data_IF_955788180225
#
_entry.id   IF_955788180225
#
_cell.length_a   1.000
_cell.length_b   1.000
_cell.length_c   1.000
_cell.angle_alpha   90.00
_cell.angle_beta   90.00
_cell.angle_gamma   90.00
#
_symmetry.space_group_name_H-M   'P 1'
#
loop_
_entity.id
_entity.type
_entity.pdbx_description
1 polymer ?
#
# COMPACT_ATOMS: atom_id res chain seq x y z
N UNK A 1 -5.85 -0.06 -1.08
CA UNK A 1 -6.58 0.81 -1.14
C UNK A 1 -8.23 0.61 -0.27
N UNK A 2 -8.38 -0.73 0.44
CA UNK A 2 -9.28 -0.62 1.50
C UNK A 2 -9.16 0.56 2.62
N UNK A 3 -10.04 1.16 3.06
CA UNK A 3 -10.05 2.08 3.97
C UNK A 3 -9.72 1.78 5.45
N UNK A 4 -10.59 0.73 5.62
CA UNK A 4 -10.38 0.45 7.00
C UNK A 4 -8.62 -0.06 7.33
N UNK A 5 -8.33 -0.79 6.58
CA UNK A 5 -6.56 -1.61 6.31
C UNK A 5 -5.68 -0.42 6.68
N UNK A 6 -6.06 0.90 5.59
CA UNK A 6 -5.16 1.99 5.30
C UNK A 6 -5.07 2.66 6.38
N UNK A 7 -6.40 3.31 7.55
CA UNK A 7 -6.16 3.90 8.25
C UNK A 7 -5.87 3.16 9.85
N UNK A 8 -6.01 1.55 9.85
CA UNK A 8 -5.32 0.80 10.46
C UNK A 8 -3.87 1.21 10.70
N UNK A 9 -3.73 1.01 9.63
CA UNK A 9 -1.65 1.18 9.12
C UNK A 9 -1.97 2.65 9.24
N UNK A 10 -1.81 3.56 8.71
CA UNK A 10 -1.47 4.91 8.77
C UNK A 10 -2.33 5.59 9.98
N UNK A 11 -3.13 5.45 10.29
CA UNK A 11 -3.78 6.42 11.51
C UNK A 11 -4.61 7.34 10.68
N UNK A 12 -4.48 7.60 9.16
CA UNK A 12 -5.39 8.45 8.55
C UNK A 12 -6.11 7.42 7.56
N UNK A 13 -7.57 8.96 6.86
CA UNK A 13 -8.09 7.99 5.79
C UNK A 13 -7.29 7.95 4.34
N UNK A 14 -8.13 7.47 3.88
CA UNK A 14 -7.43 7.16 2.30
C UNK A 14 -8.12 7.96 1.84
N UNK A 15 -8.65 8.86 2.02
CA UNK A 15 -9.69 9.64 0.52
C UNK A 15 -8.62 10.76 -0.17
N UNK A 16 -7.65 11.36 0.87
CA UNK A 16 -6.46 11.86 -0.14
C UNK A 16 -5.53 11.22 -1.16
N UNK A 17 -5.26 10.39 -0.84
CA UNK A 17 -4.90 9.38 -1.81
C UNK A 17 -5.33 8.97 -2.96
N UNK A 18 -6.72 8.69 -2.52
CA UNK A 18 -7.82 8.18 -3.32
C UNK A 18 -8.12 9.44 -4.74
N UNK A 19 -8.14 10.79 -4.05
CA UNK A 19 -8.43 12.29 -4.84
C UNK A 19 -6.97 12.32 -5.95
N UNK A 20 -5.99 11.79 -4.98
CA UNK A 20 -4.36 12.59 -5.95
C UNK A 20 -4.58 11.35 -7.13
N UNK A 21 -4.70 10.36 -7.26
CA UNK A 21 -5.23 9.05 -7.75
C UNK A 21 -5.79 9.19 -9.04
N UNK A 22 -7.23 9.43 -8.75
CA UNK A 22 -7.57 10.35 -9.44
C UNK A 22 -7.74 11.52 -10.40
N UNK A 23 -6.86 12.27 -9.41
CA UNK A 23 -6.61 13.70 -10.35
C UNK A 23 -5.42 12.99 -11.40
N UNK A 24 -4.20 12.20 -11.27
CA UNK A 24 -3.29 11.77 -12.15
C UNK A 24 -3.54 10.89 -12.50
N UNK A 25 -4.70 10.04 -13.04
CA UNK A 25 -5.51 9.52 -14.15
C UNK A 25 -6.32 10.46 -15.00
N UNK A 26 -6.77 11.44 -14.34
CA UNK A 26 -7.73 12.69 -14.98
C UNK A 26 -6.23 13.17 -15.95
N UNK A 27 -5.58 13.57 -15.42
CA UNK A 27 -4.03 14.51 -16.43
C UNK A 27 -3.23 13.70 -17.32
N UNK A 28 -3.50 12.30 -17.69
CA UNK A 28 -3.04 11.50 -18.21
C UNK A 28 -1.60 11.01 -17.61
N UNK A 29 -1.19 10.91 -16.66
CA UNK A 29 -0.19 10.47 -15.66
C UNK A 29 -0.14 9.24 -14.95
N UNK A 30 -0.75 8.55 -15.60
CA UNK A 30 -1.07 6.40 -15.26
C UNK A 30 0.45 6.56 -15.98
N UNK A 31 0.68 5.77 -17.16
CA UNK A 31 1.54 5.74 -17.62
C UNK A 31 2.98 6.09 -16.52
N UNK A 32 3.00 7.36 -16.17
CA UNK A 32 4.43 7.69 -15.90
C UNK A 32 4.08 7.29 -14.54
N UNK A 33 3.38 6.61 -13.73
CA UNK A 33 2.99 6.62 -12.32
C UNK A 33 3.26 5.17 -12.18
N UNK A 34 4.36 5.06 -11.21
CA UNK A 34 4.47 3.58 -10.67
C UNK A 34 4.13 3.39 -9.14
N UNK A 35 2.53 2.74 -9.09
CA UNK A 35 1.92 2.20 -8.05
C UNK A 35 2.17 1.36 -7.06
N UNK A 36 2.76 1.71 -5.84
CA UNK A 36 3.51 0.38 -5.00
C UNK A 36 2.30 0.07 -4.22
N UNK A 37 2.13 -1.57 -4.36
CA UNK A 37 1.46 -1.91 -2.77
C UNK A 37 2.46 -2.85 -1.98
N UNK A 38 2.23 -2.32 -1.01
CA UNK A 38 3.63 -3.21 0.32
C UNK A 38 1.94 -4.66 1.14
N UNK A 39 2.46 -5.50 1.06
CA UNK A 39 1.80 -6.80 1.65
C UNK A 39 2.63 -6.36 3.18
N UNK A 40 1.72 -6.19 4.50
CA UNK A 40 2.63 -5.29 5.48
C UNK A 40 1.73 -6.73 7.04
N UNK A 41 2.54 -7.54 7.43
CA UNK A 41 2.59 -8.50 7.85
C UNK A 41 0.95 -7.59 9.18
N UNK A 42 0.18 -8.60 9.78
CA UNK A 42 -1.32 -8.24 10.58
C UNK A 42 -1.66 -7.05 10.03
N UNK A 43 -1.66 -6.48 8.88
CA UNK A 43 -2.74 -5.98 8.22
C UNK A 43 -3.49 -5.93 6.95
N UNK A 44 -2.34 -6.40 6.15
CA UNK A 44 -3.26 -7.07 4.86
C UNK A 44 -2.85 -8.62 4.68
N UNK A 45 -3.54 -9.29 3.45
CA UNK A 45 -3.79 -10.20 2.97
C UNK A 45 -3.48 -9.77 1.48
N UNK A 46 -2.47 -10.99 1.16
CA UNK A 46 -2.42 -11.08 -0.66
C UNK A 46 -3.61 -10.97 -1.65
N UNK A 47 -4.73 -11.44 -1.04
CA UNK A 47 -5.94 -10.78 -1.49
C UNK A 47 -6.30 -9.51 -1.64
N UNK A 48 -6.35 -8.89 -0.55
CA UNK A 48 -6.35 -7.59 -0.22
C UNK A 48 -5.75 -6.91 -0.91
N UNK A 49 -3.92 -7.45 -1.10
CA UNK A 49 -3.11 -6.41 -1.77
C UNK A 49 -3.53 -6.25 -3.32
N UNK A 50 -4.08 -7.68 -3.97
CA UNK A 50 -4.64 -8.09 -4.95
C UNK A 50 -5.90 -7.25 -5.55
N UNK A 51 -6.77 -6.84 -4.47
CA UNK A 51 -8.34 -6.42 -4.73
C UNK A 51 -8.01 -4.87 -4.54
N UNK A 52 -6.74 -4.29 -3.72
CA UNK A 52 -6.21 -3.08 -4.20
C UNK A 52 -5.29 -3.01 -5.47
N UNK A 53 -5.09 -3.98 -6.02
CA UNK A 53 -4.36 -3.62 -7.40
C UNK A 53 -5.43 -3.41 -8.37
N UNK A 54 -6.30 -4.14 -8.27
CA UNK A 54 -7.98 -4.13 -9.39
C UNK A 54 -8.39 -2.71 -9.33
N UNK A 55 -8.42 -2.52 -8.14
CA UNK A 55 -9.01 -1.09 -8.01
C UNK A 55 -8.77 0.35 -8.20
N UNK A 56 -7.40 -0.13 -8.60
CA UNK A 56 -6.56 1.22 -9.30
C UNK A 56 -5.92 0.51 -10.87
N UNK A 57 -5.93 -0.38 -11.13
CA UNK A 57 -5.88 -0.85 -12.79
C UNK A 57 -7.01 -0.11 -12.88
N UNK A 58 -8.78 -0.13 -12.47
CA UNK A 58 -9.47 0.27 -13.12
C UNK A 58 -9.74 1.91 -13.20
N UNK A 59 -9.12 2.32 -12.85
CA UNK A 59 -8.46 4.14 -12.83
C UNK A 59 -7.72 4.17 -13.98
N UNK A 60 -6.94 3.54 -14.72
CA UNK A 60 -6.11 3.54 -15.83
C UNK A 60 -4.85 3.50 -15.20
N UNK A 61 -4.54 2.50 -14.41
CA UNK A 61 -2.65 3.09 -13.70
C UNK A 61 -2.44 1.45 -14.43
N UNK A 62 -1.34 0.88 -14.90
CA UNK A 62 -0.97 -0.09 -15.55
C UNK A 62 0.52 -0.67 -14.88
N UNK A 63 1.18 0.16 -14.03
CA UNK A 63 2.48 -0.05 -13.60
C UNK A 63 2.67 -0.29 -11.93
N UNK A 64 2.58 -1.34 -11.65
CA UNK A 64 2.47 -1.85 -10.23
C UNK A 64 3.72 -2.74 -9.71
N UNK A 65 4.43 -2.39 -8.42
CA UNK A 65 5.18 -2.78 -7.89
C UNK A 65 4.83 -3.60 -6.17
N UNK A 66 4.41 -4.65 -6.52
CA UNK A 66 3.94 -5.69 -5.22
C UNK A 66 5.45 -5.59 -4.47
N UNK A 67 5.13 -5.42 -2.74
CA UNK A 67 6.42 -6.06 -2.03
C UNK A 67 5.91 -6.48 -0.86
N UNK A 68 6.64 -7.17 -0.26
CA UNK A 68 6.34 -7.64 1.69
C UNK A 68 7.16 -6.23 1.90
N UNK A 69 6.73 -5.72 3.13
CA UNK A 69 6.94 -4.85 4.36
C UNK A 69 7.77 -5.71 5.42
N UNK A 70 9.00 -6.15 5.36
CA UNK A 70 9.96 -6.12 6.30
C UNK A 70 10.31 -5.04 7.53
N UNK A 71 9.62 -5.54 8.84
CA UNK A 71 10.31 -5.05 9.65
C UNK A 71 11.51 -5.31 10.36
N UNK A 72 12.60 -4.27 10.40
CA UNK A 72 13.56 -4.86 10.87
C UNK A 72 13.27 -4.41 12.26
N UNK A 73 13.42 -6.11 13.02
CA UNK A 73 13.72 -6.23 14.29
C UNK A 73 14.44 -5.70 14.86
N UNK A 74 14.09 -4.43 15.38
CA UNK A 74 15.25 -3.89 16.44
C UNK A 74 15.75 -5.15 17.45
N UNK A 75 16.42 -5.74 17.22
CA UNK A 75 16.72 -6.35 18.66
C UNK A 75 17.19 -5.82 19.77
N UNK A 76 16.50 -6.12 20.24
CA UNK A 76 16.14 -5.60 21.77
C UNK A 76 17.44 -6.41 22.62
N UNK A 77 18.46 -5.59 23.32
CA UNK A 77 19.51 -6.33 24.32
C UNK A 77 19.21 -6.79 25.36
N UNK A 78 17.73 -7.91 24.82
CA UNK A 78 17.53 -8.85 26.08
C UNK A 78 17.78 -10.36 25.85
N UNK A 79 18.41 -10.74 24.79
CA UNK A 79 19.34 -11.78 24.67
C UNK A 79 20.72 -12.09 25.19
N UNK A 80 21.16 -11.43 26.22
CA UNK A 80 22.06 -11.99 27.71
C UNK A 80 21.52 -12.01 28.67
N UNK A 81 21.05 -13.27 29.34
CA UNK A 81 20.70 -13.97 30.15
C UNK A 81 21.74 -15.57 30.14
N UNK A 82 22.98 -15.39 30.45
CA UNK A 82 23.72 -16.39 31.30
C UNK A 82 23.11 -17.50 32.14
#
# INVERSE_FOLDING_TARGET
MDEQTYKTYTMQSNVVVMSNLKWLAENGYTEKTLVRLPLIPYYNTEIAQDESKQRVEDMGFHRFDKFRYSVKHVCSEQDNIE
#
